data_IF_077496481479
#
_entry.id   IF_077496481479
#
_cell.length_a   1.000
_cell.length_b   1.000
_cell.length_c   1.000
_cell.angle_alpha   90.00
_cell.angle_beta   90.00
_cell.angle_gamma   90.00
#
_symmetry.space_group_name_H-M   'P 1'
#
loop_
_entity.id
_entity.type
_entity.pdbx_description
1 polymer ?
#
# COMPACT_ATOMS: atom_id res chain seq x y z
N UNK A 1 8.18 15.26 27.85
CA UNK A 1 7.74 15.04 26.56
C UNK A 1 6.25 14.73 26.19
N UNK A 2 5.22 15.76 25.70
CA UNK A 2 4.28 14.97 25.52
C UNK A 2 4.19 13.63 24.56
N UNK A 3 3.16 12.98 24.76
CA UNK A 3 3.07 12.03 23.89
C UNK A 3 3.08 12.18 22.58
N UNK A 4 3.85 11.30 21.71
CA UNK A 4 3.05 11.11 20.31
C UNK A 4 1.90 10.83 19.79
N UNK A 5 1.48 11.91 19.50
CA UNK A 5 -0.17 11.21 19.20
C UNK A 5 0.17 10.77 17.95
N UNK A 6 -0.27 9.16 17.81
CA UNK A 6 -0.83 8.56 17.13
C UNK A 6 -2.05 8.45 16.08
N UNK A 7 -1.72 9.19 15.06
CA UNK A 7 -2.23 9.83 13.67
C UNK A 7 -2.16 8.52 12.38
N UNK A 8 -3.01 7.85 12.25
CA UNK A 8 -3.43 6.87 11.13
C UNK A 8 -3.93 7.88 10.36
N UNK A 9 -3.80 7.70 9.05
CA UNK A 9 -4.63 8.12 8.00
C UNK A 9 -4.89 7.01 6.51
N UNK A 10 -5.61 6.93 6.03
CA UNK A 10 -6.25 6.53 4.90
C UNK A 10 -7.24 7.12 3.65
N UNK A 11 -6.95 6.64 2.46
CA UNK A 11 -7.84 6.95 1.82
C UNK A 11 -8.92 6.23 0.19
N UNK A 12 -9.85 6.26 0.85
CA UNK A 12 -11.01 5.33 -0.03
C UNK A 12 -11.67 6.33 -1.08
N UNK A 13 -11.51 5.85 -2.40
CA UNK A 13 -12.69 6.66 -3.55
C UNK A 13 -12.99 5.52 -4.55
N UNK A 14 -14.45 5.87 -5.14
CA UNK A 14 -14.48 4.83 -5.40
C UNK A 14 -15.12 3.63 -5.22
N UNK A 15 -15.31 2.88 -5.50
CA UNK A 15 -15.83 1.46 -5.44
C UNK A 15 -15.11 0.20 -5.47
N UNK A 16 -13.82 0.23 -5.77
CA UNK A 16 -12.66 -1.01 -5.53
C UNK A 16 -12.32 -1.50 -3.80
N UNK A 17 -12.91 -1.03 -2.95
CA UNK A 17 -12.18 -1.28 -1.50
C UNK A 17 -13.26 -1.32 -0.69
N UNK A 18 -13.97 0.16 -0.02
CA UNK A 18 -15.34 0.55 0.80
C UNK A 18 -14.60 -0.26 2.16
N UNK A 19 -16.19 -0.25 2.95
CA UNK A 19 -15.45 -0.17 4.53
C UNK A 19 -15.55 -1.70 5.02
N UNK A 20 -15.54 -2.61 3.75
CA UNK A 20 -14.68 -3.82 4.35
C UNK A 20 -13.57 -3.91 4.83
N UNK A 21 -12.61 -2.93 3.85
CA UNK A 21 -11.34 -2.69 3.72
C UNK A 21 -10.71 -1.68 5.01
N UNK A 22 -11.65 -0.61 4.86
CA UNK A 22 -11.53 -0.11 5.94
C UNK A 22 -11.33 -0.71 7.54
N UNK A 23 -12.35 -1.15 7.98
CA UNK A 23 -12.73 -1.90 9.14
C UNK A 23 -11.80 -2.62 8.78
N UNK A 24 -11.18 -3.59 8.72
CA UNK A 24 -10.08 -4.76 9.11
C UNK A 24 -9.37 -3.97 8.79
N UNK A 25 -8.81 -2.42 8.01
CA UNK A 25 -7.37 -1.52 8.48
C UNK A 25 -7.34 -1.60 9.81
N UNK A 26 -8.92 -1.03 10.39
CA UNK A 26 -8.61 -0.16 11.64
C UNK A 26 -8.61 -1.39 12.87
N UNK A 27 -9.33 -2.75 12.91
CA UNK A 27 -9.29 -3.42 13.34
C UNK A 27 -7.34 -3.90 13.18
N UNK A 28 -6.45 -3.94 12.35
CA UNK A 28 -5.39 -4.44 12.17
C UNK A 28 -4.70 -3.83 13.20
N UNK A 29 -4.99 -2.03 13.14
CA UNK A 29 -4.42 -1.24 14.04
C UNK A 29 -4.39 -1.24 15.38
N UNK A 30 -5.81 -1.23 15.69
CA UNK A 30 -6.09 -1.17 17.32
C UNK A 30 -5.64 -2.86 17.81
N UNK A 31 -4.85 -3.89 16.99
CA UNK A 31 -4.23 -5.21 17.70
C UNK A 31 -2.83 -5.10 17.66
N UNK A 32 -2.09 -4.06 16.78
CA UNK A 32 -1.22 -3.81 16.92
C UNK A 32 -0.42 -2.07 17.16
N UNK A 33 -1.26 -1.68 18.27
CA UNK A 33 -0.84 -0.19 18.47
C UNK A 33 -0.63 -0.12 19.98
N UNK A 34 0.15 -0.33 20.55
CA UNK A 34 -0.04 0.38 22.36
C UNK A 34 -0.24 1.59 22.46
N UNK A 35 -1.35 1.72 23.34
CA UNK A 35 -2.79 2.88 23.96
C UNK A 35 -3.30 3.27 22.50
N UNK A 36 -3.68 4.63 23.00
CA UNK A 36 -5.06 5.28 22.22
C UNK A 36 -4.25 5.70 20.89
N UNK A 37 -4.83 5.40 19.70
CA UNK A 37 -4.70 5.84 18.38
C UNK A 37 -5.72 6.52 17.77
N UNK A 38 -5.80 7.14 16.40
CA UNK A 38 -6.92 8.26 16.03
C UNK A 38 -6.78 7.40 14.19
N UNK A 39 -7.85 6.97 13.58
CA UNK A 39 -7.61 6.81 12.50
C UNK A 39 -8.86 7.50 11.41
N UNK A 40 -8.22 8.36 10.86
CA UNK A 40 -8.98 8.69 10.34
C UNK A 40 -8.88 8.69 8.32
N UNK A 41 -10.08 8.27 7.85
CA UNK A 41 -10.44 7.70 6.41
C UNK A 41 -11.16 8.77 5.60
N UNK A 42 -10.36 9.15 4.67
CA UNK A 42 -10.76 10.56 3.64
C UNK A 42 -11.74 9.23 2.64
N UNK A 43 -13.01 9.69 2.06
CA UNK A 43 -13.62 8.93 1.51
C UNK A 43 -14.72 9.56 0.64
N UNK A 44 -15.27 9.44 -0.03
CA UNK A 44 -16.68 9.72 -1.33
C UNK A 44 -17.55 8.60 -0.16
N UNK A 45 -17.60 7.70 0.11
CA UNK A 45 -18.54 6.64 0.66
C UNK A 45 -18.48 6.38 2.27
N UNK A 46 -18.87 6.47 3.21
CA UNK A 46 -18.84 6.68 4.52
C UNK A 46 -19.78 5.15 5.01
N UNK A 47 -20.53 4.48 4.11
CA UNK A 47 -21.28 3.41 4.53
C UNK A 47 -20.91 2.27 5.21
N UNK A 48 -21.27 1.96 6.33
CA UNK A 48 -20.76 0.44 6.87
C UNK A 48 -19.61 0.88 7.14
N UNK A 49 -18.92 1.72 7.62
CA UNK A 49 -17.66 1.98 7.73
C UNK A 49 -17.34 2.17 9.33
N UNK A 50 -17.33 1.95 10.11
CA UNK A 50 -17.07 1.24 11.79
C UNK A 50 -17.31 2.44 12.48
N UNK A 51 -17.97 2.98 13.44
CA UNK A 51 -17.95 4.43 14.30
C UNK A 51 -16.71 4.58 15.13
N UNK A 52 -15.13 4.03 15.09
CA UNK A 52 -14.33 4.42 15.67
C UNK A 52 -13.62 5.07 14.70
N UNK A 53 -14.03 4.78 13.05
CA UNK A 53 -13.01 5.41 11.97
C UNK A 53 -13.74 6.63 12.01
N UNK A 54 -12.83 7.89 12.14
CA UNK A 54 -13.27 9.51 11.67
C UNK A 54 -13.04 9.63 9.99
N UNK A 55 -14.12 9.48 9.33
CA UNK A 55 -14.64 9.90 8.30
C UNK A 55 -14.92 11.33 8.00
N UNK A 56 -14.08 11.50 6.89
CA UNK A 56 -13.98 12.95 6.57
C UNK A 56 -14.04 13.00 4.62
N UNK A 57 -14.43 13.74 4.41
CA UNK A 57 -14.40 14.08 2.91
C UNK A 57 -13.27 13.82 2.19
N UNK A 58 -13.24 13.44 1.01
CA UNK A 58 -11.88 13.25 0.23
C UNK A 58 -11.33 15.22 0.04
N UNK A 59 -10.14 14.73 0.33
CA UNK A 59 -9.51 16.12 0.63
C UNK A 59 -10.02 16.91 -1.17
N UNK A 60 -10.03 18.26 -1.03
CA UNK A 60 -10.81 18.83 -2.49
C UNK A 60 -9.73 18.86 -3.58
N UNK A 61 -9.59 18.68 -4.44
CA UNK A 61 -8.82 18.58 -6.04
C UNK A 61 -9.26 19.70 -6.87
N UNK A 62 -8.49 19.74 -7.53
CA UNK A 62 -9.09 21.34 -8.91
C UNK A 62 -8.05 20.05 -10.31
N UNK A 63 -7.26 19.29 -9.35
CA UNK A 63 -6.37 18.59 -10.62
C UNK A 63 -7.22 17.68 -11.41
N UNK A 64 -7.46 17.59 -12.81
CA UNK A 64 -7.83 16.69 -14.01
C UNK A 64 -6.67 15.49 -13.96
N UNK A 65 -6.89 14.23 -13.30
CA UNK A 65 -6.41 13.38 -12.75
C UNK A 65 -5.73 12.94 -14.22
N UNK A 66 -4.35 12.62 -14.52
CA UNK A 66 -3.92 11.66 -15.76
C UNK A 66 -4.28 10.78 -16.19
N UNK A 67 -4.47 10.54 -17.28
CA UNK A 67 -4.62 9.25 -18.23
C UNK A 67 -3.24 8.30 -18.56
N UNK A 68 -2.57 8.43 -17.09
CA UNK A 68 -1.49 7.20 -17.14
C UNK A 68 -1.41 6.15 -15.67
N UNK A 69 -0.85 5.22 -16.12
CA UNK A 69 -0.49 4.85 -14.65
C UNK A 69 -0.16 5.37 -13.15
N UNK A 70 -0.61 4.73 -12.13
CA UNK A 70 -0.13 5.55 -11.31
C UNK A 70 -1.37 5.97 -10.19
N UNK A 71 -0.88 5.37 -8.98
CA UNK A 71 -2.35 5.99 -7.80
C UNK A 71 -2.17 7.50 -7.83
N UNK A 72 -2.17 8.44 -8.85
CA UNK A 72 -2.52 10.15 -8.66
C UNK A 72 -3.29 10.37 -7.62
N UNK A 73 -4.37 9.45 -7.83
CA UNK A 73 -5.45 10.27 -6.51
C UNK A 73 -5.20 10.38 -5.19
N UNK A 74 -4.12 9.76 -4.90
CA UNK A 74 -3.60 9.88 -3.59
C UNK A 74 -2.73 11.36 -3.45
N UNK A 75 -2.50 12.20 -4.57
CA UNK A 75 -2.19 13.55 -4.21
C UNK A 75 -2.95 14.50 -3.37
N UNK A 76 -4.56 14.53 -3.26
CA UNK A 76 -4.96 14.69 -2.42
C UNK A 76 -4.71 14.55 -0.94
N UNK A 77 -3.61 14.16 -0.72
CA UNK A 77 -2.92 13.91 0.84
C UNK A 77 -1.96 14.95 1.06
N UNK A 78 -1.76 15.37 -0.07
CA UNK A 78 -0.35 16.35 -0.06
C UNK A 78 -0.88 17.93 -0.42
N UNK A 79 -2.57 17.88 0.10
CA UNK A 79 -2.52 19.24 0.47
C UNK A 79 -2.00 20.36 1.61
N UNK A 80 -1.87 21.70 2.01
CA UNK A 80 -1.59 22.22 2.79
C UNK A 80 -2.02 21.88 4.12
N UNK A 81 -3.45 21.39 4.35
CA UNK A 81 -4.11 21.13 5.61
C UNK A 81 -4.86 19.93 4.77
N UNK A 82 -5.41 19.19 6.27
CA UNK A 82 -6.23 17.80 5.74
C UNK A 82 -6.89 17.80 6.73
N UNK A 83 -8.08 17.85 7.39
CA UNK A 83 -9.80 18.39 7.77
C UNK A 83 -9.30 17.09 9.06
N UNK A 84 -9.19 17.41 10.41
CA UNK A 84 -9.37 17.19 11.32
C UNK A 84 -7.94 16.27 11.72
N UNK A 85 -6.95 16.82 11.05
CA UNK A 85 -5.48 16.05 10.82
C UNK A 85 -4.31 17.32 11.05
N UNK A 86 -3.28 17.26 11.81
CA UNK A 86 -2.29 17.72 12.11
C UNK A 86 -1.25 17.31 12.84
N UNK A 87 0.03 17.64 12.44
CA UNK A 87 1.69 17.42 12.19
C UNK A 87 1.80 15.81 12.11
N UNK A 88 2.42 14.83 12.87
CA UNK A 88 3.39 14.08 11.62
C UNK A 88 1.68 12.92 11.47
N UNK A 89 1.39 12.37 10.58
CA UNK A 89 0.52 11.03 10.25
C UNK A 89 1.33 9.78 9.58
N UNK A 90 0.74 8.77 10.02
CA UNK A 90 1.26 7.64 9.13
C UNK A 90 0.03 7.23 8.14
N UNK A 91 0.12 7.09 6.99
CA UNK A 91 -0.73 6.73 6.20
C UNK A 91 -0.45 5.10 5.62
N UNK A 92 -1.75 4.86 5.50
CA UNK A 92 -1.91 3.30 4.97
C UNK A 92 -2.41 3.00 3.85
N UNK A 93 -1.84 1.88 3.37
CA UNK A 93 -2.77 1.62 2.07
C UNK A 93 -3.85 1.06 2.74
N UNK A 94 -5.45 0.43 2.27
CA UNK A 94 -6.08 -0.31 2.50
C UNK A 94 -6.09 -1.49 2.19
N UNK A 95 -5.26 -2.27 1.05
CA UNK A 95 -4.74 -3.59 0.77
C UNK A 95 -3.64 -3.75 1.12
N UNK A 96 -3.11 -3.61 2.45
CA UNK A 96 -2.13 -4.11 3.30
C UNK A 96 -2.39 -5.10 4.07
N UNK A 97 -1.42 -5.83 4.84
CA UNK A 97 -2.06 -6.82 6.30
C UNK A 97 -0.69 -6.31 7.10
N UNK A 98 -1.03 -5.78 7.99
CA UNK A 98 -0.46 -5.34 9.14
C UNK A 98 0.17 -6.94 10.47
N UNK A 99 1.02 -7.35 10.34
CA UNK A 99 1.52 -8.38 11.11
C UNK A 99 2.39 -8.25 12.21
N UNK A 100 2.55 -7.52 13.16
CA UNK A 100 3.32 -6.98 14.25
C UNK A 100 3.10 -5.16 14.56
N UNK A 101 3.86 -5.13 15.70
CA UNK A 101 3.71 -3.95 16.38
C UNK A 101 4.04 -2.75 15.48
N UNK A 102 3.06 -1.61 15.24
CA UNK A 102 3.17 -0.34 14.48
C UNK A 102 3.56 0.65 15.42
N UNK A 103 4.17 0.77 16.70
CA UNK A 103 4.53 1.53 17.62
C UNK A 103 5.42 2.49 16.99
N UNK A 104 6.98 1.62 16.61
CA UNK A 104 7.90 2.32 15.81
C UNK A 104 7.86 2.97 14.78
N UNK A 105 6.73 3.07 14.05
CA UNK A 105 6.93 3.96 12.97
C UNK A 105 6.06 4.97 13.33
N UNK A 106 6.14 5.28 14.34
CA UNK A 106 5.71 7.19 15.13
C UNK A 106 6.68 7.37 15.44
N UNK A 107 7.17 6.43 16.32
CA UNK A 107 8.52 7.07 16.94
C UNK A 107 10.01 6.67 16.06
N UNK A 108 10.01 6.16 14.76
CA UNK A 108 11.41 6.48 14.58
C UNK A 108 11.28 7.59 13.43
N UNK A 109 12.77 8.31 13.58
CA UNK A 109 12.93 9.29 12.85
C UNK A 109 12.78 10.88 13.55
N UNK A 110 13.03 11.82 12.63
CA UNK A 110 12.04 12.92 13.28
C UNK A 110 10.76 13.51 12.72
N UNK A 111 9.89 13.59 13.55
CA UNK A 111 8.79 14.02 13.49
C UNK A 111 8.65 15.16 11.49
N UNK A 112 9.35 15.82 11.23
CA UNK A 112 9.59 16.22 9.85
C UNK A 112 9.80 15.68 9.02
N UNK A 113 10.11 14.37 9.16
CA UNK A 113 10.80 13.93 8.02
C UNK A 113 9.69 13.02 7.51
N UNK A 114 9.96 12.68 6.44
CA UNK A 114 9.01 12.07 4.64
C UNK A 114 9.97 10.92 5.07
N UNK A 115 9.39 9.56 5.31
CA UNK A 115 9.84 7.94 5.57
C UNK A 115 8.57 7.36 4.92
N UNK A 116 9.40 6.62 3.87
CA UNK A 116 8.74 5.77 3.25
C UNK A 116 9.16 3.58 3.61
N UNK A 117 8.60 3.39 2.47
CA UNK A 117 9.03 1.74 2.70
C UNK A 117 9.93 2.19 1.29
N UNK A 118 11.58 1.04 1.14
CA UNK A 118 12.16 0.81 0.15
C UNK A 118 10.96 -0.07 -1.05
N UNK A 119 11.24 0.49 -1.88
CA UNK A 119 10.74 -1.02 -3.14
C UNK A 119 12.25 -1.88 -3.51
N UNK A 120 11.34 -3.04 -3.54
CA UNK A 120 12.70 -3.94 -3.52
C UNK A 120 12.33 -3.99 -5.13
N UNK A 121 11.77 -3.67 -6.14
CA UNK A 121 11.17 -4.17 -6.98
C UNK A 121 12.33 -3.73 -8.31
N UNK A 122 12.94 -2.33 -7.55
CA UNK A 122 14.20 -1.82 -8.07
C UNK A 122 15.24 -1.40 -7.20
N UNK A 123 16.15 -3.09 -6.99
CA UNK A 123 16.81 -2.57 -6.23
C UNK A 123 18.07 -1.34 -6.15
N UNK A 124 18.65 -1.38 -7.14
CA UNK A 124 19.68 -0.45 -7.34
C UNK A 124 19.01 1.24 -7.68
N UNK A 125 17.78 1.36 -7.65
CA UNK A 125 17.14 2.48 -7.93
C UNK A 125 16.63 3.06 -6.30
N UNK A 126 17.34 4.08 -5.32
CA UNK A 126 16.67 4.75 -4.44
C UNK A 126 14.99 5.03 -4.90
N UNK A 127 14.42 4.27 -4.08
CA UNK A 127 12.69 4.58 -4.87
C UNK A 127 12.06 3.59 -3.60
N UNK A 128 11.21 4.87 -2.98
CA UNK A 128 10.46 4.96 -2.25
C UNK A 128 9.27 4.04 -2.57
N UNK A 129 8.17 3.18 -1.69
CA UNK A 129 7.00 2.80 -1.93
C UNK A 129 5.86 3.49 -0.79
N UNK A 130 4.77 4.10 -1.33
CA UNK A 130 4.09 4.81 -0.66
C UNK A 130 2.84 4.02 0.05
N UNK A 131 2.70 2.97 -0.20
CA UNK A 131 1.72 2.48 0.55
C UNK A 131 1.78 2.21 2.30
N UNK A 132 3.04 2.58 2.83
CA UNK A 132 3.03 3.00 4.27
C UNK A 132 4.03 4.07 4.06
N UNK A 133 3.56 5.32 4.54
CA UNK A 133 4.66 6.53 4.26
C UNK A 133 4.41 7.47 5.50
N UNK A 134 5.41 7.80 6.39
CA UNK A 134 4.94 8.84 7.15
C UNK A 134 5.60 10.21 7.11
N UNK A 135 4.41 11.45 7.29
CA UNK A 135 5.01 12.86 6.67
C UNK A 135 4.09 13.53 7.71
N UNK A 136 4.84 14.93 7.93
CA UNK A 136 3.84 15.97 8.45
C UNK A 136 2.57 16.51 7.20
N UNK A 137 1.42 16.99 8.18
CA UNK A 137 0.44 17.28 7.51
C UNK A 137 1.06 18.95 6.66
N UNK A 138 0.83 19.05 5.36
CA UNK A 138 1.59 20.01 4.64
C UNK A 138 2.81 19.79 3.79
N UNK A 139 3.77 19.47 4.23
CA UNK A 139 5.07 18.85 3.91
C UNK A 139 4.84 18.69 2.45
N UNK A 140 3.94 18.43 1.65
CA UNK A 140 4.14 17.70 0.56
C UNK A 140 3.44 18.61 -0.35
N UNK A 141 2.74 19.98 0.52
CA UNK A 141 1.97 20.90 -0.54
C UNK A 141 3.39 21.58 -1.81
N UNK A 142 4.68 21.80 -1.41
CA UNK A 142 5.11 22.17 -2.58
C UNK A 142 5.04 20.63 -4.24
N UNK A 143 4.76 19.89 -3.67
CA UNK A 143 4.46 18.43 -4.67
C UNK A 143 3.55 18.98 -5.33
N UNK A 144 2.20 18.91 -4.60
CA UNK A 144 0.69 19.32 -5.02
C UNK A 144 0.82 20.42 -6.08
N UNK A 145 1.33 21.49 -6.09
CA UNK A 145 1.55 22.66 -6.74
C UNK A 145 2.48 22.24 -8.00
N UNK A 146 3.70 22.13 -7.60
CA UNK A 146 4.10 21.23 -9.13
C UNK A 146 3.50 20.06 -9.83
N UNK A 147 2.43 18.92 -9.15
CA UNK A 147 1.33 18.19 -9.79
C UNK A 147 0.61 19.40 -10.42
N UNK A 148 -0.03 20.13 -10.24
CA UNK A 148 -0.97 20.85 -10.66
C UNK A 148 -0.70 21.92 -11.81
N UNK A 149 0.52 22.23 -11.86
CA UNK A 149 0.61 22.92 -12.88
C UNK A 149 0.84 22.10 -14.17
N UNK A 150 1.19 20.52 -14.04
CA UNK A 150 1.48 19.86 -15.08
C UNK A 150 1.27 18.06 -14.91
N UNK A 151 -0.21 17.86 -15.04
CA UNK A 151 -0.26 16.75 -14.29
C UNK A 151 -0.12 15.51 -15.30
N UNK A 152 -0.27 15.60 -16.71
CA UNK A 152 0.03 14.53 -17.35
C UNK A 152 1.91 14.31 -17.64
N UNK A 153 2.59 15.41 -17.58
CA UNK A 153 3.96 15.64 -17.96
C UNK A 153 4.46 15.06 -17.19
N UNK A 154 4.32 15.05 -15.20
CA UNK A 154 4.78 14.44 -14.32
C UNK A 154 4.57 13.01 -14.47
N UNK A 155 2.98 12.94 -14.59
CA UNK A 155 2.74 11.45 -15.15
C UNK A 155 3.65 10.34 -15.66
N UNK A 156 3.97 11.18 -16.84
CA UNK A 156 4.10 10.55 -18.13
C UNK A 156 6.25 10.56 -17.59
N UNK A 157 6.65 11.69 -16.97
CA UNK A 157 8.07 11.60 -16.51
C UNK A 157 8.38 10.49 -15.45
N UNK A 158 7.48 10.27 -14.23
CA UNK A 158 7.79 9.57 -13.38
C UNK A 158 6.92 8.03 -13.13
N UNK A 159 5.61 7.92 -14.04
CA UNK A 159 4.89 7.08 -13.90
C UNK A 159 4.03 6.76 -12.88
N UNK A 160 4.53 6.37 -11.76
CA UNK A 160 3.95 6.64 -10.53
C UNK A 160 4.13 7.59 -9.89
N UNK A 161 3.28 7.94 -8.50
CA UNK A 161 3.35 8.85 -7.93
C UNK A 161 4.28 8.74 -6.59
N UNK A 162 5.14 7.84 -6.23
CA UNK A 162 6.05 7.26 -5.33
C UNK A 162 7.21 7.65 -5.91
N UNK A 163 7.61 7.27 -7.47
CA UNK A 163 9.08 7.91 -7.95
C UNK A 163 8.85 9.43 -7.84
N UNK A 164 7.67 10.30 -8.13
CA UNK A 164 7.79 11.72 -8.19
C UNK A 164 7.47 11.77 -6.30
N UNK A 165 7.10 11.77 -5.42
CA UNK A 165 7.55 11.44 -4.17
C UNK A 165 8.95 11.23 -3.81
N UNK A 166 9.39 10.11 -3.83
CA UNK A 166 10.72 10.06 -3.98
C UNK A 166 11.75 11.06 -4.21
N UNK A 167 11.73 11.71 -5.31
CA UNK A 167 13.06 12.85 -5.77
C UNK A 167 12.86 13.90 -5.60
N UNK A 168 11.33 14.31 -5.04
CA UNK A 168 10.79 15.29 -4.88
C UNK A 168 10.57 16.27 -3.53
N UNK A 169 10.23 14.86 -2.84
CA UNK A 169 9.63 15.55 -1.16
C UNK A 169 10.69 16.60 -0.55
N UNK A 170 10.16 17.76 -0.22
CA UNK A 170 11.10 18.14 0.62
C UNK A 170 12.01 17.92 1.70
N UNK A 171 13.25 18.12 1.79
CA UNK A 171 14.07 17.54 3.01
C UNK A 171 14.87 16.47 2.81
N UNK A 172 14.07 15.94 1.16
CA UNK A 172 14.59 14.18 0.70
C UNK A 172 13.46 13.36 1.75
N UNK A 173 13.99 11.99 1.53
CA UNK A 173 13.06 10.76 2.53
C UNK A 173 13.70 9.50 2.90
N UNK A 174 13.84 9.97 3.76
CA UNK A 174 13.87 8.22 4.38
C UNK A 174 13.55 7.04 4.46
N UNK A 175 13.92 6.36 4.56
CA UNK A 175 13.53 4.86 4.89
C UNK A 175 13.08 4.25 5.94
N UNK A 176 12.07 3.39 5.94
CA UNK A 176 11.77 2.65 7.04
C UNK A 176 12.82 1.42 7.50
N UNK A 177 13.63 0.77 8.54
CA UNK A 177 14.26 -0.13 8.83
C UNK A 177 13.61 -1.24 8.24
N UNK A 178 14.75 -1.62 6.97
CA UNK A 178 14.56 -3.27 6.17
C UNK A 178 13.36 -4.14 6.35
N UNK A 179 13.76 -5.05 8.03
CA UNK A 179 12.45 -5.64 7.95
C UNK A 179 11.08 -5.76 8.42
N UNK A 180 10.98 -4.37 8.44
CA UNK A 180 9.27 -3.79 9.37
C UNK A 180 8.16 -3.79 8.29
N UNK A 181 8.90 -3.18 6.99
CA UNK A 181 8.08 -3.40 5.48
C UNK A 181 8.14 -4.75 4.46
N UNK A 182 7.49 -5.66 4.16
CA UNK A 182 7.71 -6.66 3.33
C UNK A 182 6.90 -6.26 1.71
N UNK A 183 7.69 -6.46 1.18
CA UNK A 183 6.66 -6.37 -0.58
C UNK A 183 6.28 -8.26 -0.86
N UNK A 184 4.76 -8.43 -0.66
CA UNK A 184 4.61 -9.81 -1.15
C UNK A 184 4.95 -10.95 -2.15
N UNK A 185 4.94 -9.34 -3.06
CA UNK A 185 4.90 -10.78 -4.23
C UNK A 185 6.80 -11.23 -4.65
N UNK A 186 7.73 -9.99 -4.13
CA UNK A 186 9.34 -10.10 -3.98
C UNK A 186 9.45 -10.59 -2.56
N UNK A 187 8.89 -10.92 -1.75
CA UNK A 187 10.02 -11.04 -0.23
C UNK A 187 9.32 -12.40 0.62
N UNK A 188 7.83 -12.87 0.10
CA UNK A 188 6.85 -13.61 0.67
C UNK A 188 6.51 -14.60 -0.22
N UNK A 189 6.54 -14.71 -1.36
CA UNK A 189 6.14 -15.50 -2.46
C UNK A 189 7.61 -15.85 -2.72
N UNK A 190 7.49 -17.29 -3.18
CA UNK A 190 8.95 -18.22 -3.42
C UNK A 190 9.09 -18.26 -5.30
N UNK A 191 10.46 -18.10 -5.19
CA UNK A 191 10.84 -18.16 -6.64
C UNK A 191 10.09 -19.36 -7.51
N UNK A 192 10.23 -18.65 -9.07
CA UNK A 192 9.63 -19.74 -9.60
C UNK A 192 10.84 -20.42 -10.07
N UNK A 193 10.79 -21.97 -9.78
CA UNK A 193 9.50 -22.83 -10.07
C UNK A 193 8.98 -23.21 -8.42
N UNK A 194 9.52 -22.90 -7.38
CA UNK A 194 9.15 -23.24 -6.19
C UNK A 194 8.20 -23.01 -5.29
N UNK A 195 7.61 -21.63 -6.26
CA UNK A 195 5.89 -21.11 -5.56
C UNK A 195 5.06 -22.14 -6.57
N UNK A 196 5.18 -23.15 -6.95
CA UNK A 196 4.34 -24.55 -7.30
C UNK A 196 4.35 -25.56 -6.14
N UNK A 197 5.28 -25.22 -5.37
CA UNK A 197 5.52 -26.57 -3.79
C UNK A 197 5.21 -25.94 -2.74
N UNK A 198 5.71 -24.33 -2.90
CA UNK A 198 5.57 -23.69 -1.27
C UNK A 198 5.06 -22.55 -1.43
N UNK A 199 3.95 -23.10 -0.72
CA UNK A 199 2.97 -21.44 -0.32
C UNK A 199 3.95 -20.08 0.23
N UNK A 200 3.44 -18.90 -0.05
CA UNK A 200 4.34 -17.86 0.54
C UNK A 200 4.56 -17.89 1.95
N UNK A 201 5.19 -17.15 2.37
CA UNK A 201 5.96 -17.61 3.96
C UNK A 201 5.80 -15.80 4.47
N UNK A 202 5.54 -15.78 5.75
CA UNK A 202 5.74 -14.38 6.11
C UNK A 202 6.67 -14.34 6.75
N UNK A 203 7.91 -13.30 6.43
CA UNK A 203 9.20 -13.26 6.79
C UNK A 203 9.08 -13.40 8.40
N UNK A 204 9.94 -13.39 9.70
CA UNK A 204 9.90 -13.62 11.04
C UNK A 204 9.83 -11.71 11.63
N UNK A 205 10.40 -10.68 10.71
CA UNK A 205 10.63 -9.54 11.13
C UNK A 205 9.76 -8.88 10.50
N UNK A 206 8.77 -9.26 9.58
CA UNK A 206 7.67 -8.39 9.25
C UNK A 206 6.37 -7.52 10.01
N UNK A 207 6.44 -6.45 10.28
CA UNK A 207 5.30 -5.62 10.82
C UNK A 207 4.54 -5.48 9.87
N UNK A 208 4.47 -5.30 8.48
CA UNK A 208 3.96 -4.98 7.63
C UNK A 208 3.98 -5.22 6.25
N UNK A 209 3.05 -6.20 5.90
CA UNK A 209 3.21 -6.26 3.71
C UNK A 209 2.50 -5.62 3.44
N UNK A 210 2.81 -5.22 2.49
CA UNK A 210 2.49 -4.24 1.08
C UNK A 210 2.19 -5.21 -0.10
N UNK A 211 1.06 -5.11 -0.61
CA UNK A 211 0.66 -5.76 -1.95
C UNK A 211 0.00 -4.83 -2.78
N UNK A 212 1.46 -4.27 -3.72
CA UNK A 212 1.11 -3.36 -4.34
C UNK A 212 0.93 -4.02 -5.55
N UNK A 213 -0.20 -3.32 -6.14
CA UNK A 213 -1.29 -4.11 -7.91
C UNK A 213 -2.00 -5.24 -7.14
N UNK A 214 -1.41 -6.44 -7.71
CA UNK A 214 -2.44 -7.65 -7.85
C UNK A 214 -1.16 -8.88 -7.14
N UNK A 215 -1.27 -9.91 -6.39
CA UNK A 215 -2.80 -9.80 -5.77
C UNK A 215 -3.18 -9.06 -4.57
N UNK A 216 -4.36 -9.11 -4.00
CA UNK A 216 -5.00 -8.09 -3.24
C UNK A 216 -4.46 -9.14 -2.14
N UNK A 217 -4.88 -8.90 -0.28
CA UNK A 217 -4.69 -10.13 1.11
C UNK A 217 -6.04 -10.80 0.42
N UNK A 218 -7.60 -10.97 -0.16
CA UNK A 218 -8.26 -11.61 -0.25
C UNK A 218 -8.19 -12.97 -1.41
N UNK A 219 -7.64 -12.37 -2.27
CA UNK A 219 -7.00 -12.95 -3.44
C UNK A 219 -6.08 -13.95 -3.05
N UNK A 220 -4.61 -13.37 -2.10
CA UNK A 220 -3.57 -14.09 -1.75
C UNK A 220 -3.90 -15.21 -1.23
N UNK A 221 -4.51 -15.37 -0.20
CA UNK A 221 -5.04 -15.81 0.83
C UNK A 221 -5.70 -17.21 -0.05
N UNK A 222 -6.91 -16.83 -1.12
CA UNK A 222 -7.23 -17.91 -1.40
C UNK A 222 -6.50 -18.59 -2.55
N UNK A 223 -5.05 -18.20 -3.01
CA UNK A 223 -4.05 -18.28 -4.41
C UNK A 223 -4.58 -18.14 -5.24
N UNK A 224 -4.99 -17.07 -5.08
CA UNK A 224 -5.46 -16.53 -6.63
C UNK A 224 -3.93 -15.18 -6.99
N UNK A 225 -4.18 -15.29 -8.26
CA UNK A 225 -3.36 -13.92 -8.61
C UNK A 225 -3.89 -12.83 -8.82
N UNK A 226 -5.50 -12.89 -9.71
CA UNK A 226 -6.16 -11.90 -10.12
C UNK A 226 -7.76 -12.42 -9.60
N UNK A 227 -8.75 -11.32 -9.10
CA UNK A 227 -9.83 -12.20 -8.55
C UNK A 227 -10.40 -13.18 -9.75
N UNK A 228 -10.74 -12.79 -10.93
CA UNK A 228 -11.18 -13.27 -12.06
C UNK A 228 -10.59 -14.31 -12.03
N UNK A 229 -9.37 -14.81 -11.64
CA UNK A 229 -8.63 -16.23 -11.96
C UNK A 229 -9.77 -17.70 -11.62
N UNK A 230 -10.30 -17.52 -10.63
CA UNK A 230 -10.76 -18.72 -10.05
C UNK A 230 -9.66 -19.22 -9.14
N UNK A 231 -10.36 -20.45 -8.79
CA UNK A 231 -9.82 -21.51 -8.24
C UNK A 231 -8.63 -22.36 -9.08
N UNK A 232 -7.09 -22.71 -9.06
CA UNK A 232 -6.73 -23.62 -10.23
C UNK A 232 -6.04 -24.42 -9.60
N UNK A 233 -5.70 -26.00 -9.98
CA UNK A 233 -4.98 -26.68 -9.37
C UNK A 233 -3.77 -26.00 -9.97
N UNK A 234 -2.40 -26.83 -9.79
CA UNK A 234 -1.11 -26.54 -10.52
C UNK A 234 -1.77 -27.06 -12.17
N UNK A 235 -1.93 -27.91 -12.34
CA UNK A 235 -2.15 -28.61 -13.85
C UNK A 235 -2.94 -28.07 -14.54
N UNK A 236 -3.82 -27.19 -14.21
CA UNK A 236 -4.76 -26.53 -15.07
C UNK A 236 -3.96 -25.12 -15.29
N UNK A 237 -3.58 -24.37 -14.55
CA UNK A 237 -2.47 -23.45 -14.39
C UNK A 237 -1.02 -23.44 -15.10
N UNK A 238 -0.18 -24.71 -15.27
CA UNK A 238 0.44 -25.35 -16.65
C UNK A 238 -0.38 -25.52 -17.94
N UNK A 239 -1.33 -26.02 -17.91
CA UNK A 239 -2.29 -26.33 -19.04
C UNK A 239 -2.35 -24.82 -19.77
N UNK A 240 -3.05 -24.07 -19.20
CA UNK A 240 -3.49 -23.02 -19.93
C UNK A 240 -1.96 -21.70 -19.99
N UNK A 241 -0.74 -22.03 -19.76
CA UNK A 241 0.22 -21.53 -20.27
C UNK A 241 0.65 -22.21 -21.65
N UNK A 242 0.26 -23.21 -21.62
CA UNK A 242 0.78 -24.40 -23.19
C UNK A 242 -0.70 -24.20 -24.06
N UNK A 243 -1.71 -23.80 -23.58
CA UNK A 243 -2.72 -23.61 -24.78
C UNK A 243 -2.93 -22.16 -24.95
N UNK A 244 -1.96 -21.09 -24.16
CA UNK A 244 -2.31 -19.90 -24.12
C UNK A 244 -1.50 -19.38 -25.50
N UNK A 245 -1.30 -17.77 -25.24
CA UNK A 245 -0.24 -17.11 -26.54
C UNK A 245 0.96 -17.28 -26.50
N UNK A 246 1.20 -17.87 -27.76
CA UNK A 246 2.44 -18.63 -28.59
C UNK A 246 3.96 -17.59 -28.19
N UNK A 247 3.48 -16.78 -27.41
CA UNK A 247 4.78 -15.48 -26.77
C UNK A 247 5.44 -16.26 -25.68
N UNK A 248 6.52 -16.51 -25.66
CA UNK A 248 7.87 -16.94 -24.93
C UNK A 248 7.32 -16.27 -23.35
N UNK A 249 7.16 -15.16 -23.61
CA UNK A 249 7.39 -14.28 -22.01
C UNK A 249 6.31 -13.87 -21.58
N UNK A 250 4.80 -14.07 -22.44
CA UNK A 250 3.77 -13.89 -21.97
C UNK A 250 3.11 -15.43 -21.03
N UNK A 251 3.90 -16.26 -21.42
CA UNK A 251 3.55 -17.91 -21.24
C UNK A 251 4.56 -17.73 -19.88
N UNK A 252 5.79 -17.22 -19.35
CA UNK A 252 6.78 -17.26 -18.88
C UNK A 252 6.21 -16.84 -17.08
N UNK A 253 5.85 -15.49 -17.75
CA UNK A 253 5.05 -14.78 -16.68
C UNK A 253 3.75 -14.64 -16.57
N UNK A 254 2.64 -16.04 -16.94
CA UNK A 254 1.52 -16.61 -16.31
C UNK A 254 2.33 -17.90 -15.92
N UNK A 255 3.53 -18.54 -15.96
CA UNK A 255 3.73 -19.11 -15.27
C UNK A 255 4.58 -19.27 -13.98
N UNK A 256 4.83 -17.42 -13.70
CA UNK A 256 5.27 -17.36 -12.66
C UNK A 256 4.73 -16.39 -11.58
N UNK A 257 3.23 -16.44 -12.14
CA UNK A 257 2.31 -16.14 -11.47
C UNK A 257 1.29 -17.10 -10.71
N UNK A 258 1.68 -18.05 -10.41
CA UNK A 258 1.10 -19.25 -10.22
C UNK A 258 1.05 -19.46 -8.11
N UNK A 259 0.17 -19.46 -7.45
CA UNK A 259 -0.09 -18.74 -6.06
C UNK A 259 -0.56 -20.32 -5.08
N UNK A 260 0.20 -20.68 -4.57
CA UNK A 260 -0.56 -21.38 -3.49
C UNK A 260 -0.90 -20.17 -2.29
N UNK A 261 -2.75 -21.02 -1.67
CA UNK A 261 -3.21 -20.47 -0.62
C UNK A 261 -2.49 -19.77 0.27
N UNK A 262 -2.19 -18.61 0.99
CA UNK A 262 -1.19 -17.80 1.80
C UNK A 262 -2.40 -17.78 3.66
N UNK A 263 -2.64 -18.88 4.43
CA UNK A 263 -3.25 -18.98 4.98
C UNK A 263 -2.72 -18.09 6.59
N UNK A 264 -1.56 -17.30 6.56
CA UNK A 264 -1.15 -16.82 7.61
C UNK A 264 -2.01 -15.46 7.15
N UNK A 265 -2.59 -14.86 6.27
CA UNK A 265 -3.27 -14.02 5.67
C UNK A 265 -4.57 -13.77 6.57
N UNK A 266 -5.62 -14.74 6.93
CA UNK A 266 -6.69 -14.92 7.77
C UNK A 266 -5.88 -14.62 9.43
N UNK A 267 -4.84 -14.66 9.75
CA UNK A 267 -4.70 -14.25 10.99
C UNK A 267 -4.63 -13.33 11.46
N UNK A 268 -4.07 -12.36 10.28
CA UNK A 268 -4.06 -10.85 10.53
C UNK A 268 -5.02 -9.95 9.95
N UNK A 269 -5.34 -10.49 8.65
CA UNK A 269 -6.38 -9.64 7.68
C UNK A 269 -7.82 -9.68 8.10
N UNK A 270 -7.88 -9.30 9.42
CA UNK A 270 -9.39 -9.86 9.82
C UNK A 270 -9.79 -8.55 10.40
N UNK A 271 -11.30 -8.34 11.14
CA UNK A 271 -11.68 -7.68 11.90
C UNK A 271 -11.42 -8.06 13.23
#
# INVERSE_FOLDING_TARGET
>A
MAAVKKQIICINWGTKYGAPYINRLYAMCARNITGAFTMTCFTDNREGVRPEVICQDLPPSDIVMPKSKGIWPKSRLWNETLDGVEGPVLFLDLDLVITGNLDGFFDYGDPDDVILARNPTTPFEKLGQTSIFRFPVGKLAPLLEIFRADPQGIADEYTFEQRFVTRNAPGGIKFWPKPWVRHFRTQCVPLFPMNYFIAPKLPADARVVIFPATPNPPDALRGRWVPEEGDRTRGEHIMRAIRGPRHFDKRFRHLRRFLLPTPWIADHWRE
#
